data_IF_437424950902
#
_entry.id   IF_437424950902
#
_cell.length_a   1.000
_cell.length_b   1.000
_cell.length_c   1.000
_cell.angle_alpha   90.00
_cell.angle_beta   90.00
_cell.angle_gamma   90.00
#
_symmetry.space_group_name_H-M   'P 1'
#
loop_
_entity.id
_entity.type
_entity.pdbx_description
1 polymer ?
#
# COMPACT_ATOMS: atom_id res chain seq x y z
N UNK A 1 -39.31 -48.13 8.03
CA UNK A 1 -37.86 -47.24 9.09
C UNK A 1 -37.61 -45.87 8.61
N UNK A 2 -37.95 -44.86 9.23
CA UNK A 2 -37.65 -43.69 8.91
C UNK A 2 -36.67 -42.73 9.54
N UNK A 3 -35.32 -42.60 9.16
CA UNK A 3 -34.31 -42.39 10.01
C UNK A 3 -34.25 -40.80 10.29
N UNK A 4 -34.05 -40.61 11.64
CA UNK A 4 -34.00 -38.88 12.07
C UNK A 4 -32.76 -38.28 12.08
N UNK A 5 -32.28 -37.17 11.39
CA UNK A 5 -30.41 -37.16 11.65
C UNK A 5 -30.66 -36.32 12.97
N UNK A 6 -29.86 -36.73 14.11
CA UNK A 6 -29.34 -35.78 15.16
C UNK A 6 -29.65 -34.59 15.58
N UNK A 7 -30.73 -33.84 15.62
CA UNK A 7 -30.44 -32.46 16.60
C UNK A 7 -29.68 -32.58 17.38
N UNK A 8 -28.47 -33.20 17.96
CA UNK A 8 -27.09 -33.29 18.70
C UNK A 8 -26.10 -32.83 18.05
N UNK A 9 -25.94 -32.91 16.67
CA UNK A 9 -24.82 -32.52 15.56
C UNK A 9 -24.72 -31.25 15.78
N UNK A 10 -25.90 -30.33 15.50
CA UNK A 10 -26.55 -29.02 15.65
C UNK A 10 -26.00 -28.44 16.88
N UNK A 11 -26.25 -28.82 18.03
CA UNK A 11 -26.11 -27.91 18.88
C UNK A 11 -24.37 -28.08 19.36
N UNK A 12 -24.04 -29.04 18.87
CA UNK A 12 -22.61 -28.98 19.48
C UNK A 12 -21.80 -28.06 18.70
N UNK A 13 -21.84 -28.08 17.33
CA UNK A 13 -21.35 -26.60 17.07
C UNK A 13 -21.51 -25.35 17.40
N UNK A 14 -22.51 -25.47 17.62
CA UNK A 14 -23.28 -24.16 18.28
C UNK A 14 -22.16 -23.81 19.59
N UNK A 15 -22.46 -24.77 20.49
CA UNK A 15 -21.77 -24.75 21.74
C UNK A 15 -20.03 -24.25 21.35
N UNK A 16 -19.48 -25.51 20.53
CA UNK A 16 -18.19 -25.02 20.48
C UNK A 16 -17.66 -23.82 20.23
N UNK A 17 -18.06 -22.94 18.86
CA UNK A 17 -18.32 -21.64 18.67
C UNK A 17 -18.41 -21.09 19.60
N UNK A 18 -19.86 -21.08 20.54
CA UNK A 18 -19.89 -20.17 21.60
C UNK A 18 -18.97 -20.30 22.81
N UNK A 19 -18.24 -20.93 22.98
CA UNK A 19 -17.13 -21.49 23.71
C UNK A 19 -15.70 -20.74 23.71
N UNK A 20 -15.11 -20.82 21.97
CA UNK A 20 -14.08 -20.29 21.30
C UNK A 20 -14.40 -18.87 21.09
N UNK A 21 -15.82 -18.14 20.91
CA UNK A 21 -15.75 -16.54 20.81
C UNK A 21 -15.75 -16.20 22.38
N UNK A 22 -16.29 -16.85 23.12
CA UNK A 22 -15.78 -16.63 25.25
C UNK A 22 -14.47 -16.71 25.50
N UNK A 23 -13.90 -17.95 24.91
CA UNK A 23 -12.63 -17.56 25.19
C UNK A 23 -11.60 -16.56 24.55
N UNK A 24 -11.58 -16.20 23.17
CA UNK A 24 -11.41 -14.72 22.66
C UNK A 24 -11.27 -13.63 23.28
N UNK A 25 -13.32 -13.25 23.70
CA UNK A 25 -13.40 -12.13 24.38
C UNK A 25 -12.66 -12.35 25.83
N UNK A 26 -12.87 -13.20 26.63
CA UNK A 26 -12.27 -13.00 27.71
C UNK A 26 -10.31 -12.46 27.64
N UNK A 27 -9.75 -13.36 27.04
CA UNK A 27 -8.55 -13.36 26.28
C UNK A 27 -8.14 -12.22 25.93
N UNK A 28 -8.83 -11.43 25.22
CA UNK A 28 -8.84 -10.15 24.36
C UNK A 28 -8.98 -8.94 25.83
N UNK A 29 -10.04 -8.86 27.29
CA UNK A 29 -10.29 -8.54 27.58
C UNK A 29 -9.13 -8.46 28.76
N UNK A 30 -8.38 -9.61 28.94
CA UNK A 30 -7.55 -9.64 29.83
C UNK A 30 -6.25 -9.33 29.49
N UNK A 31 -5.83 -9.55 28.15
CA UNK A 31 -4.50 -8.97 27.00
C UNK A 31 -4.80 -7.50 27.65
N UNK A 32 -5.90 -6.71 27.14
CA UNK A 32 -6.06 -5.44 27.21
C UNK A 32 -5.68 -4.55 28.84
N UNK A 33 -6.65 -5.26 29.57
CA UNK A 33 -6.70 -4.76 30.91
C UNK A 33 -5.01 -5.25 31.73
N UNK A 34 -4.14 -6.00 31.16
CA UNK A 34 -2.87 -6.02 31.42
C UNK A 34 -1.82 -4.71 30.68
N UNK A 35 -1.80 -4.82 29.68
CA UNK A 35 -1.49 -3.18 28.88
C UNK A 35 -2.03 -1.90 29.47
N UNK A 36 -3.14 -1.78 29.81
CA UNK A 36 -3.30 -1.10 30.69
C UNK A 36 -2.66 -0.61 32.08
N UNK A 37 -3.44 -1.63 33.04
CA UNK A 37 -2.35 -2.04 34.12
C UNK A 37 -0.90 -1.53 34.16
N UNK A 38 -0.20 -2.54 33.39
CA UNK A 38 1.27 -1.85 32.94
C UNK A 38 1.85 -0.51 32.38
N UNK A 39 0.76 0.38 31.52
CA UNK A 39 1.17 1.52 31.17
C UNK A 39 0.65 2.59 32.71
N UNK A 40 -0.20 2.30 32.98
CA UNK A 40 -0.28 3.04 34.82
C UNK A 40 0.98 2.54 35.46
N UNK A 41 1.11 1.39 35.65
CA UNK A 41 2.43 1.38 36.22
C UNK A 41 3.91 2.01 36.16
N UNK A 42 3.78 2.06 34.54
CA UNK A 42 4.78 3.22 34.39
C UNK A 42 5.19 4.57 34.08
N UNK A 43 3.55 5.14 34.03
CA UNK A 43 3.22 6.29 34.11
C UNK A 43 3.71 6.60 35.69
N UNK A 44 3.18 6.02 36.72
CA UNK A 44 2.97 5.83 38.13
C UNK A 44 5.14 5.76 38.76
N UNK A 45 5.16 4.90 38.32
CA UNK A 45 6.79 4.63 38.32
C UNK A 45 7.39 6.10 38.17
N UNK A 46 7.76 6.52 36.00
CA UNK A 46 8.17 7.66 35.83
C UNK A 46 8.20 8.62 36.77
N UNK A 47 6.50 8.74 37.29
CA UNK A 47 6.37 10.11 38.07
C UNK A 47 6.66 10.13 39.56
N UNK A 48 7.58 9.05 39.94
CA UNK A 48 7.72 9.23 41.27
C UNK A 48 9.41 9.48 40.96
N UNK A 49 10.15 8.99 40.21
CA UNK A 49 11.50 8.75 39.72
C UNK A 49 12.45 10.41 39.57
N UNK A 50 11.50 11.13 39.65
CA UNK A 50 12.53 12.23 39.26
C UNK A 50 13.11 12.73 37.80
N UNK A 51 12.94 11.16 36.81
CA UNK A 51 13.55 11.56 35.79
C UNK A 51 12.90 12.69 35.03
N UNK A 52 13.48 13.71 35.16
CA UNK A 52 13.79 14.89 34.67
C UNK A 52 14.57 14.52 32.90
N UNK A 53 13.64 14.74 32.00
CA UNK A 53 14.28 15.06 30.18
C UNK A 53 15.14 16.28 30.42
N UNK A 54 16.02 15.96 29.95
CA UNK A 54 16.74 16.99 29.52
C UNK A 54 16.53 18.02 29.07
N UNK A 55 16.15 19.26 29.07
CA UNK A 55 15.12 19.98 28.05
C UNK A 55 15.68 20.27 26.40
N UNK A 56 17.34 19.68 26.10
CA UNK A 56 17.50 19.46 25.18
C UNK A 56 17.17 18.24 24.37
N UNK A 57 17.12 17.21 25.16
CA UNK A 57 16.50 15.97 24.79
C UNK A 57 15.00 15.83 23.92
N UNK A 58 14.36 17.06 24.79
CA UNK A 58 13.32 17.68 24.91
C UNK A 58 12.89 17.94 23.36
N UNK A 59 13.75 19.43 22.94
CA UNK A 59 14.06 20.13 21.86
C UNK A 59 14.35 19.32 20.88
N UNK A 60 15.30 18.48 20.91
CA UNK A 60 15.89 17.40 19.75
C UNK A 60 14.35 16.59 19.29
N UNK A 61 13.17 15.85 19.88
CA UNK A 61 12.57 15.10 19.88
C UNK A 61 11.48 15.62 19.26
N UNK A 62 11.17 16.97 19.53
CA UNK A 62 10.04 18.37 19.41
C UNK A 62 10.70 18.47 17.70
N UNK A 63 11.76 19.13 17.17
CA UNK A 63 12.01 18.79 16.30
C UNK A 63 12.31 17.58 15.36
N UNK A 64 12.52 16.41 15.88
CA UNK A 64 11.89 15.60 15.11
C UNK A 64 11.10 15.44 14.44
N UNK A 65 9.88 14.99 15.75
CA UNK A 65 8.54 14.93 15.66
C UNK A 65 7.64 16.05 14.60
N UNK A 66 8.11 17.33 14.56
CA UNK A 66 7.85 18.06 13.64
C UNK A 66 8.20 17.63 12.07
N UNK A 67 10.02 17.45 11.84
CA UNK A 67 10.30 17.12 10.57
C UNK A 67 9.01 15.87 9.90
N UNK A 68 9.08 15.10 11.06
CA UNK A 68 8.30 13.74 10.38
C UNK A 68 6.61 14.21 10.39
N UNK A 69 6.02 15.25 10.52
CA UNK A 69 4.89 15.64 10.04
C UNK A 69 4.72 16.39 8.71
N UNK A 70 5.75 17.29 8.68
CA UNK A 70 6.53 17.71 7.10
C UNK A 70 6.31 16.73 6.35
N UNK A 71 7.54 16.07 6.46
CA UNK A 71 7.59 14.76 5.42
C UNK A 71 6.33 14.14 5.51
N UNK A 72 5.32 13.89 6.56
CA UNK A 72 4.48 13.01 6.01
C UNK A 72 3.42 13.73 5.03
N UNK A 73 3.24 15.27 5.40
CA UNK A 73 2.49 16.22 5.09
C UNK A 73 2.39 16.04 2.94
N UNK A 74 3.92 15.73 3.07
CA UNK A 74 4.28 16.07 1.89
C UNK A 74 4.05 14.81 1.24
N UNK A 75 4.23 13.78 1.61
CA UNK A 75 4.08 12.25 0.96
C UNK A 75 2.72 12.00 0.54
N UNK A 76 1.81 12.83 2.03
CA UNK A 76 0.31 12.36 1.53
C UNK A 76 -0.38 13.36 0.43
N UNK A 77 0.26 14.88 0.40
CA UNK A 77 -0.33 15.04 -0.92
C UNK A 77 0.20 14.79 -2.15
N UNK A 78 1.00 13.73 -2.32
CA UNK A 78 1.30 13.33 -3.17
C UNK A 78 0.82 12.28 -3.35
N UNK A 79 0.36 11.64 -2.81
CA UNK A 79 -0.83 10.09 -2.76
C UNK A 79 -1.65 10.96 -3.11
N UNK A 80 -2.64 12.08 -2.69
CA UNK A 80 -3.37 12.82 -3.43
C UNK A 80 -3.80 12.77 -4.74
N UNK A 81 -2.62 13.60 -5.01
CA UNK A 81 -2.73 14.01 -6.49
C UNK A 81 -2.47 12.63 -7.35
N UNK A 82 -1.97 11.49 -6.85
CA UNK A 82 -2.45 10.04 -7.55
C UNK A 82 -3.65 9.73 -7.30
N UNK A 83 -3.78 9.41 -6.21
CA UNK A 83 -5.04 8.85 -6.09
C UNK A 83 -6.21 9.14 -5.64
N UNK A 84 -6.38 10.77 -5.65
CA UNK A 84 -7.57 11.52 -5.59
C UNK A 84 -8.27 11.23 -4.31
N UNK A 85 -7.70 10.57 -3.39
CA UNK A 85 -8.24 10.19 -2.05
C UNK A 85 -8.07 11.67 -1.10
N UNK A 86 -9.13 11.92 -0.69
CA UNK A 86 -9.82 12.58 0.42
C UNK A 86 -9.08 12.81 1.80
N UNK A 87 -9.01 11.41 2.02
CA UNK A 87 -8.62 11.19 3.38
C UNK A 87 -7.10 11.46 3.44
N UNK A 88 -6.44 11.11 2.32
CA UNK A 88 -5.20 12.05 2.58
C UNK A 88 -4.77 13.03 2.60
N UNK A 89 -5.48 13.83 1.47
CA UNK A 89 -5.76 15.17 1.69
C UNK A 89 -5.94 15.98 3.23
N UNK A 90 -7.20 15.49 3.58
CA UNK A 90 -7.42 16.24 5.18
C UNK A 90 -6.28 15.87 6.14
N UNK A 91 -5.83 14.72 5.81
CA UNK A 91 -4.60 14.36 7.21
C UNK A 91 -3.25 15.64 6.41
N UNK A 92 -2.80 15.24 4.72
CA UNK A 92 -1.83 16.28 4.48
C UNK A 92 -1.56 17.22 5.20
N UNK A 93 -2.63 18.12 4.96
CA UNK A 93 -3.17 19.67 5.67
C UNK A 93 -2.85 19.61 7.27
N UNK A 94 -3.67 18.81 8.06
CA UNK A 94 -3.35 18.69 9.30
C UNK A 94 -2.64 18.25 9.75
N UNK A 95 -1.56 17.56 9.00
CA UNK A 95 -0.23 17.21 9.90
C UNK A 95 0.32 18.51 9.73
N UNK A 96 0.45 19.00 8.62
CA UNK A 96 1.13 20.55 7.90
C UNK A 96 0.82 21.55 9.07
N UNK A 97 -0.15 21.11 8.87
CA UNK A 97 -0.82 22.74 9.98
C UNK A 97 -0.20 22.66 11.74
N UNK A 98 -0.84 21.53 11.93
CA UNK A 98 0.00 20.80 13.09
C UNK A 98 1.75 20.95 13.36
N UNK A 99 2.07 20.58 12.45
CA UNK A 99 3.56 20.84 12.11
C UNK A 99 4.22 21.92 12.50
N UNK A 100 3.41 22.99 11.95
CA UNK A 100 3.89 24.40 11.82
C UNK A 100 3.21 25.28 13.36
N UNK A 101 2.26 24.75 14.08
CA UNK A 101 1.95 25.24 15.55
C UNK A 101 2.99 24.51 16.79
N UNK A 102 3.16 23.37 16.21
CA UNK A 102 4.59 22.78 16.97
C UNK A 102 6.62 23.09 16.82
N UNK A 103 6.31 24.16 15.61
CA UNK A 103 7.76 24.79 15.49
C UNK A 103 7.78 25.97 15.68
N UNK A 104 6.55 26.78 15.63
CA UNK A 104 6.36 27.94 16.60
C UNK A 104 6.24 27.87 18.50
N UNK A 105 5.83 26.98 18.60
CA UNK A 105 5.61 26.30 19.97
C UNK A 105 7.40 26.11 20.57
N UNK A 106 7.99 25.30 19.76
CA UNK A 106 9.26 24.62 19.86
C UNK A 106 9.92 26.22 19.98
N UNK A 107 10.39 27.25 19.06
CA UNK A 107 10.88 28.48 19.30
C UNK A 107 10.35 29.33 20.13
N UNK A 108 9.18 29.64 20.70
CA UNK A 108 8.65 30.45 21.88
C UNK A 108 9.59 29.89 23.13
N UNK A 109 9.75 27.81 23.25
CA UNK A 109 9.99 27.43 24.24
C UNK A 109 11.33 27.37 24.13
N UNK A 110 12.48 27.69 23.45
CA UNK A 110 13.53 27.38 23.20
C UNK A 110 14.07 29.28 23.58
N UNK A 111 13.31 29.93 23.44
CA UNK A 111 13.10 31.37 23.75
C UNK A 111 13.31 31.53 25.32
N UNK A 112 12.12 30.98 25.83
CA UNK A 112 11.39 31.14 27.43
C UNK A 112 13.08 30.42 28.10
N UNK A 113 13.08 29.24 27.55
CA UNK A 113 14.89 28.38 27.96
C UNK A 113 15.94 29.53 28.25
N UNK A 114 16.03 30.33 26.88
CA UNK A 114 17.67 31.13 26.55
C UNK A 114 17.80 31.76 27.66
N UNK A 115 15.93 32.61 27.81
CA UNK A 115 16.32 33.96 28.70
C UNK A 115 15.80 33.64 30.30
N UNK A 116 15.64 32.27 30.64
CA UNK A 116 15.67 31.53 32.01
C UNK A 116 13.89 31.79 32.22
N UNK A 117 13.42 32.26 31.79
CA UNK A 117 11.52 32.86 32.30
C UNK A 117 10.66 31.54 31.50
N UNK A 118 11.36 30.29 31.74
CA UNK A 118 10.50 29.19 31.60
C UNK A 118 9.48 28.85 32.91
N UNK A 119 8.08 28.72 32.47
CA UNK A 119 7.14 28.31 33.77
C UNK A 119 6.96 26.87 33.33
N UNK A 120 7.50 25.76 33.71
CA UNK A 120 7.41 24.73 33.94
C UNK A 120 5.87 24.22 34.48
N UNK A 121 5.20 25.07 35.37
CA UNK A 121 3.78 24.28 35.45
C UNK A 121 3.03 24.76 34.61
N UNK A 122 3.00 25.46 33.28
CA UNK A 122 2.54 25.75 32.56
C UNK A 122 2.53 24.88 30.99
N UNK A 123 1.00 24.65 30.54
CA UNK A 123 1.62 23.53 29.23
C UNK A 123 1.41 24.92 28.09
N UNK A 124 2.26 24.65 26.86
CA UNK A 124 2.38 25.19 26.23
C UNK A 124 0.97 25.33 24.99
N UNK A 125 0.15 26.18 24.96
CA UNK A 125 -0.79 26.28 24.16
C UNK A 125 -0.96 25.40 22.81
N UNK A 126 -0.14 26.23 22.05
CA UNK A 126 0.35 25.21 20.69
C UNK A 126 0.40 23.43 20.84
N UNK A 127 0.80 23.09 22.13
CA UNK A 127 0.73 21.32 22.62
C UNK A 127 -1.06 21.49 22.46
N UNK A 128 -1.65 21.79 22.80
CA UNK A 128 -2.63 21.30 23.22
C UNK A 128 -4.11 22.14 21.75
N UNK A 129 -3.46 22.78 21.40
CA UNK A 129 -4.33 23.41 19.76
C UNK A 129 -3.89 21.96 18.63
N UNK A 130 -2.24 21.99 18.32
CA UNK A 130 -1.73 20.65 17.16
C UNK A 130 -2.47 19.81 18.07
N UNK A 131 -2.73 18.82 18.79
CA UNK A 131 -2.76 17.52 19.07
C UNK A 131 -4.31 17.33 19.17
N UNK A 132 -5.10 18.77 19.20
CA UNK A 132 -6.48 18.32 19.33
C UNK A 132 -7.06 18.82 17.51
N UNK A 133 -6.63 20.03 17.02
CA UNK A 133 -6.58 19.89 15.91
C UNK A 133 -6.76 18.46 14.90
N UNK A 134 -5.01 17.99 15.03
CA UNK A 134 -5.06 16.60 14.23
C UNK A 134 -5.96 15.68 14.80
N UNK A 135 -6.29 15.43 16.40
CA UNK A 135 -7.41 14.42 16.51
C UNK A 135 -9.02 14.43 15.70
N UNK A 136 -9.34 15.80 15.82
CA UNK A 136 -10.46 16.32 15.09
C UNK A 136 -10.28 16.13 13.82
N UNK A 137 -9.19 16.31 12.88
CA UNK A 137 -9.40 16.03 11.58
C UNK A 137 -9.15 14.62 11.32
N UNK A 138 -8.64 13.62 12.09
CA UNK A 138 -8.84 12.13 11.92
C UNK A 138 -9.69 11.58 11.88
N UNK A 139 -11.00 12.61 12.63
CA UNK A 139 -12.33 11.94 12.92
C UNK A 139 -12.73 12.41 11.51
N UNK A 140 -12.75 13.64 11.03
CA UNK A 140 -13.21 14.34 10.04
C UNK A 140 -12.87 13.66 8.54
N UNK A 141 -11.88 13.07 8.52
CA UNK A 141 -11.56 12.60 7.26
C UNK A 141 -12.50 10.95 7.95
N UNK A 142 -12.56 10.22 8.62
CA UNK A 142 -13.38 8.99 8.83
C UNK A 142 -14.97 9.78 8.47
N UNK A 143 -15.26 10.95 8.64
CA UNK A 143 -16.77 11.35 8.80
C UNK A 143 -16.78 11.43 6.68
N UNK A 144 -15.85 12.34 6.38
CA UNK A 144 -15.68 12.60 4.63
C UNK A 144 -16.28 11.41 3.94
N UNK A 145 -15.16 10.35 4.63
CA UNK A 145 -14.87 8.94 3.81
C UNK A 145 -16.24 8.11 3.88
N UNK A 146 -16.77 8.31 4.79
CA UNK A 146 -18.41 7.73 5.28
C UNK A 146 -19.50 8.53 4.29
N UNK A 147 -19.42 9.60 3.99
CA UNK A 147 -20.69 10.46 3.56
C UNK A 147 -20.41 11.00 1.77
N UNK A 148 -19.12 10.01 1.20
CA UNK A 148 -18.68 10.55 0.09
C UNK A 148 -18.22 9.36 -0.05
N UNK A 149 -18.32 8.26 -0.96
CA UNK A 149 -17.57 7.32 -1.15
C UNK A 149 -17.45 7.47 -2.12
N UNK A 150 -17.44 8.41 -3.51
CA UNK A 150 -17.52 8.15 -4.70
C UNK A 150 -17.51 9.83 -4.87
N UNK A 151 -16.41 9.97 -5.93
CA UNK A 151 -16.55 11.10 -6.43
C UNK A 151 -16.93 11.46 -7.79
N UNK A 152 -17.70 12.48 -7.45
CA UNK A 152 -18.85 12.90 -8.96
C UNK A 152 -18.83 14.34 -9.14
N UNK A 153 -18.22 15.20 -8.38
CA UNK A 153 -17.17 16.70 -8.61
C UNK A 153 -16.01 16.81 -7.92
N UNK A 154 -14.38 16.36 -8.84
CA UNK A 154 -13.69 16.50 -7.86
C UNK A 154 -12.92 17.75 -7.59
N UNK A 155 -13.39 19.15 -8.39
CA UNK A 155 -12.89 20.49 -7.47
C UNK A 155 -13.23 21.13 -6.65
N UNK A 156 -15.67 20.62 -6.38
CA UNK A 156 -16.42 21.37 -5.01
C UNK A 156 -15.78 20.22 -4.31
N UNK A 157 -15.34 18.74 -4.22
CA UNK A 157 -15.11 17.96 -3.51
C UNK A 157 -13.74 18.55 -2.74
N UNK A 158 -12.78 18.80 -3.36
CA UNK A 158 -11.51 19.49 -2.97
C UNK A 158 -11.44 20.51 -1.95
N UNK A 159 -12.21 21.21 -2.42
CA UNK A 159 -12.99 22.76 -2.48
C UNK A 159 -13.84 22.46 -0.52
N UNK A 160 -14.65 21.68 -0.01
CA UNK A 160 -15.28 21.26 0.72
C UNK A 160 -14.28 20.38 1.32
N UNK A 161 -13.37 19.82 1.21
CA UNK A 161 -12.62 19.36 2.29
C UNK A 161 -11.54 20.05 3.11
N UNK A 162 -10.85 21.21 2.04
CA UNK A 162 -10.22 22.82 2.40
C UNK A 162 -10.95 23.01 3.54
N UNK A 163 -12.44 23.34 3.48
CA UNK A 163 -13.16 24.26 4.22
C UNK A 163 -13.25 23.44 5.39
N UNK A 164 -13.53 21.92 5.17
CA UNK A 164 -13.73 21.33 6.64
C UNK A 164 -12.45 21.58 7.21
N UNK A 165 -11.15 21.29 6.43
CA UNK A 165 -9.76 21.65 7.27
C UNK A 165 -9.30 22.90 7.84
N UNK A 166 -10.16 24.32 7.00
CA UNK A 166 -9.72 25.45 7.44
C UNK A 166 -10.20 25.61 8.75
N UNK A 167 -11.96 25.20 9.07
CA UNK A 167 -13.28 25.85 10.03
C UNK A 167 -12.51 24.75 11.27
N UNK A 168 -11.83 23.73 11.39
CA UNK A 168 -11.64 22.75 12.11
C UNK A 168 -10.45 23.36 12.48
N UNK A 169 -9.15 23.79 12.19
CA UNK A 169 -8.51 25.19 12.32
C UNK A 169 -8.66 26.20 13.19
N UNK A 170 -9.65 26.40 12.66
CA UNK A 170 -10.12 27.51 13.15
C UNK A 170 -10.56 27.42 14.77
N UNK A 171 -11.92 26.76 14.66
CA UNK A 171 -12.44 26.63 15.54
C UNK A 171 -11.72 25.71 16.98
N UNK A 172 -10.81 25.36 16.70
CA UNK A 172 -9.48 24.41 17.38
C UNK A 172 -8.91 25.85 18.20
N UNK A 173 -8.60 26.64 17.37
CA UNK A 173 -7.13 27.73 18.02
C UNK A 173 -8.25 28.86 18.36
N UNK A 174 -9.46 29.25 18.39
CA UNK A 174 -10.61 29.90 18.63
C UNK A 174 -10.68 29.43 20.18
N UNK A 175 -11.40 27.72 20.89
CA UNK A 175 -11.47 27.27 21.46
C UNK A 175 -10.40 27.54 22.99
N UNK A 176 -9.35 27.46 22.34
CA UNK A 176 -7.74 27.74 23.61
C UNK A 176 -7.69 28.80 23.08
N UNK A 177 -7.82 29.93 22.26
CA UNK A 177 -7.42 31.32 22.80
C UNK A 177 -8.48 31.74 23.58
N UNK A 178 -9.67 31.42 23.66
CA UNK A 178 -10.83 31.55 24.50
C UNK A 178 -11.11 31.43 25.49
N UNK A 179 -10.34 30.57 25.46
CA UNK A 179 -10.18 30.13 27.26
C UNK A 179 -9.60 31.19 28.50
N UNK A 180 -10.36 30.86 29.49
CA UNK A 180 -10.13 32.16 30.39
C UNK A 180 -8.97 32.31 31.20
N UNK A 181 -7.95 31.35 31.05
CA UNK A 181 -6.18 30.92 31.44
C UNK A 181 -5.69 29.95 30.47
N UNK A 182 -4.77 30.70 30.41
CA UNK A 182 -3.42 28.82 30.37
C UNK A 182 -3.40 28.00 31.17
N UNK A 183 -3.90 26.40 30.13
CA UNK A 183 -3.55 25.86 30.85
C UNK A 183 -2.74 25.46 32.07
N UNK A 184 -3.13 25.45 33.35
CA UNK A 184 -1.46 25.26 34.32
C UNK A 184 -1.86 23.58 35.07
N UNK A 185 -0.95 23.22 35.40
CA UNK A 185 -0.64 21.65 35.87
C UNK A 185 -0.88 22.21 37.24
N UNK A 186 -1.82 20.92 38.26
CA UNK A 186 -2.00 21.20 39.65
C UNK A 186 -1.33 20.03 40.35
N UNK A 187 -0.12 20.36 40.37
CA UNK A 187 0.68 19.02 41.02
C UNK A 187 0.27 18.30 42.50
N UNK A 188 -0.72 18.80 42.66
CA UNK A 188 -1.27 18.06 43.78
C UNK A 188 -2.15 17.07 43.23
N UNK A 189 -2.66 16.80 42.42
CA UNK A 189 -3.76 15.81 41.86
C UNK A 189 -3.30 15.24 41.49
N UNK A 190 -4.12 13.62 41.43
CA UNK A 190 -3.35 12.39 40.79
C UNK A 190 -3.54 12.50 39.19
N UNK A 191 -4.38 13.35 38.22
CA UNK A 191 -4.69 14.03 37.08
C UNK A 191 -3.97 15.38 37.42
N UNK A 192 -3.02 15.58 36.99
CA UNK A 192 -2.64 17.00 37.10
C UNK A 192 -2.57 18.07 36.06
N UNK A 193 -3.14 17.28 35.03
CA UNK A 193 -3.27 18.04 33.66
C UNK A 193 -4.80 17.57 33.17
N UNK A 194 -6.11 17.95 33.69
CA UNK A 194 -7.44 16.89 33.30
C UNK A 194 -7.55 17.57 31.91
N UNK A 195 -7.50 18.70 30.92
CA UNK A 195 -7.64 19.36 29.88
C UNK A 195 -6.83 17.93 28.89
N UNK A 196 -5.99 17.46 29.03
CA UNK A 196 -5.35 16.71 28.15
C UNK A 196 -6.42 15.31 28.11
N UNK A 197 -7.16 15.18 28.79
CA UNK A 197 -8.21 14.23 28.56
C UNK A 197 -9.20 14.37 27.58
N UNK A 198 -9.69 15.74 26.84
CA UNK A 198 -10.17 15.65 25.55
C UNK A 198 -9.96 15.89 24.67
N UNK A 199 -8.29 15.83 24.15
CA UNK A 199 -7.93 15.27 23.31
C UNK A 199 -7.89 13.65 23.11
N UNK A 200 -7.40 12.73 24.59
CA UNK A 200 -7.25 11.37 24.50
C UNK A 200 -8.46 10.85 24.51
N UNK A 201 -9.46 11.75 24.47
CA UNK A 201 -11.36 10.94 24.36
C UNK A 201 -11.52 10.96 22.78
N UNK A 202 -11.24 12.18 21.86
CA UNK A 202 -11.03 12.56 20.52
C UNK A 202 -10.07 11.04 19.72
N UNK A 203 -8.90 11.16 19.97
CA UNK A 203 -7.98 10.05 19.81
C UNK A 203 -8.66 8.54 19.50
N UNK A 204 -9.04 8.25 21.19
CA UNK A 204 -10.01 7.46 21.73
C UNK A 204 -11.08 6.44 20.66
N UNK A 205 -11.55 7.75 20.49
CA UNK A 205 -13.05 7.38 19.54
C UNK A 205 -12.42 7.24 18.26
N UNK A 206 -11.50 8.23 17.33
CA UNK A 206 -10.77 8.11 16.60
C UNK A 206 -10.39 6.29 16.53
N UNK A 207 -9.63 5.80 17.09
CA UNK A 207 -9.41 4.60 17.25
C UNK A 207 -10.46 3.50 17.30
N UNK A 208 -11.41 3.70 17.92
CA UNK A 208 -12.47 3.21 17.67
C UNK A 208 -13.37 2.85 16.45
N UNK A 209 -13.16 4.81 15.82
CA UNK A 209 -13.53 3.77 15.01
C UNK A 209 -12.81 3.45 13.15
N UNK A 210 -11.34 3.78 13.48
CA UNK A 210 -10.88 2.59 12.53
C UNK A 210 -10.79 1.23 13.43
N UNK A 211 -10.88 0.80 13.97
CA UNK A 211 -10.87 -0.65 14.94
C UNK A 211 -12.16 -1.02 14.23
N UNK A 212 -13.15 -0.68 14.07
CA UNK A 212 -14.17 -0.95 13.23
C UNK A 212 -14.22 -1.36 11.59
N UNK A 213 -13.97 0.23 11.42
CA UNK A 213 -13.41 0.19 9.81
C UNK A 213 -12.14 -1.21 9.18
N UNK A 214 -11.33 -1.31 9.96
CA UNK A 214 -10.59 -2.48 9.62
C UNK A 214 -11.00 -4.20 9.88
N UNK A 215 -11.85 -4.43 10.62
CA UNK A 215 -12.85 -5.31 10.93
C UNK A 215 -13.44 -5.58 9.84
N UNK A 216 -14.72 -4.61 9.29
CA UNK A 216 -15.66 -4.65 8.53
C UNK A 216 -14.50 -4.75 6.79
N UNK A 217 -13.89 -4.41 6.89
CA UNK A 217 -12.74 -4.66 5.35
C UNK A 217 -12.21 -5.93 5.72
N UNK A 218 -11.99 -6.71 6.76
CA UNK A 218 -11.48 -8.16 6.80
C UNK A 218 -12.68 -9.09 6.34
N UNK A 219 -14.04 -9.20 7.03
CA UNK A 219 -14.98 -9.75 6.87
C UNK A 219 -15.68 -9.25 5.48
N UNK A 220 -15.24 -8.45 4.46
CA UNK A 220 -15.62 -8.28 3.19
C UNK A 220 -14.18 -8.85 2.36
N UNK A 221 -13.78 -9.81 3.22
CA UNK A 221 -12.59 -10.51 2.10
C UNK A 221 -11.58 -9.14 0.77
N UNK A 222 -11.93 -7.92 2.00
CA UNK A 222 -10.93 -7.02 1.14
C UNK A 222 -9.62 -7.08 2.14
N UNK A 223 -8.34 -7.24 1.20
CA UNK A 223 -7.14 -6.86 1.98
C UNK A 223 -7.65 -4.90 2.97
N UNK A 224 -7.15 -5.23 4.24
CA UNK A 224 -7.21 -3.19 5.01
C UNK A 224 -5.88 -3.43 4.51
N UNK A 225 -6.03 -1.75 3.87
CA UNK A 225 -4.66 -1.44 3.17
C UNK A 225 -3.64 -1.45 4.36
N UNK A 226 -2.36 -1.30 4.69
CA UNK A 226 -1.36 -0.62 5.34
C UNK A 226 -1.91 0.06 6.46
N UNK A 227 -1.91 1.05 5.43
CA UNK A 227 -2.57 2.86 5.56
C UNK A 227 -3.40 2.77 6.59
N UNK A 228 -4.76 1.43 6.68
CA UNK A 228 -5.64 2.03 7.84
C UNK A 228 -5.16 1.26 8.98
N UNK A 229 -4.70 0.90 9.30
CA UNK A 229 -3.49 -0.38 10.28
C UNK A 229 -2.74 1.16 10.90
N UNK A 230 -2.08 1.39 9.95
CA UNK A 230 -1.35 2.50 10.86
C UNK A 230 -1.98 3.57 11.40
N UNK A 231 -3.65 4.15 10.78
CA UNK A 231 -4.05 4.95 11.06
C UNK A 231 -4.59 5.11 12.52
N UNK A 232 -4.96 3.49 12.50
CA UNK A 232 -5.33 2.61 13.62
C UNK A 232 -4.40 3.10 14.91
N UNK A 233 -3.28 2.34 15.00
CA UNK A 233 -1.92 2.53 15.61
C UNK A 233 -1.80 4.02 16.01
N UNK A 234 -1.58 4.76 14.98
CA UNK A 234 -1.59 6.43 15.24
C UNK A 234 -2.41 6.79 16.33
N UNK A 235 -3.94 6.72 15.93
CA UNK A 235 -4.89 7.10 17.06
C UNK A 235 -4.62 6.46 18.16
N UNK A 236 -4.04 5.42 18.67
CA UNK A 236 -4.38 4.75 20.19
C UNK A 236 -2.75 4.95 20.23
N UNK A 237 -1.94 5.55 19.76
CA UNK A 237 -0.33 6.27 20.57
C UNK A 237 -0.74 7.63 20.88
N UNK A 238 -1.73 8.62 19.92
CA UNK A 238 -1.57 9.59 20.56
C UNK A 238 -2.54 9.57 22.04
N UNK A 239 -3.71 8.43 21.65
CA UNK A 239 -4.39 8.26 22.83
C UNK A 239 -3.36 8.13 24.14
N UNK A 240 -2.77 7.22 24.21
CA UNK A 240 -1.58 6.89 25.14
C UNK A 240 -0.67 8.12 25.42
N UNK A 241 -0.71 9.24 24.60
CA UNK A 241 -0.05 10.01 24.65
C UNK A 241 -0.62 11.27 25.47
N UNK A 242 -1.95 11.38 25.24
CA UNK A 242 -2.71 12.78 26.28
C UNK A 242 -3.24 11.38 27.62
N UNK A 243 -3.31 10.19 27.58
CA UNK A 243 -3.45 9.83 28.79
C UNK A 243 -1.96 10.14 30.10
N UNK A 244 -1.08 9.54 29.16
CA UNK A 244 0.58 10.07 29.72
C UNK A 244 0.50 11.25 30.50
N UNK A 245 0.41 12.34 29.50
CA UNK A 245 -0.11 14.18 29.70
C UNK A 245 -0.73 14.59 30.52
N UNK A 246 -1.96 13.55 30.86
CA UNK A 246 -2.81 14.16 31.82
C UNK A 246 -2.03 13.57 33.36
N UNK A 247 -1.03 12.84 33.76
CA UNK A 247 -1.06 12.86 34.84
C UNK A 247 0.80 13.63 34.74
N UNK A 248 0.93 14.30 33.97
CA UNK A 248 2.33 14.74 34.25
C UNK A 248 2.29 16.61 34.70
N UNK A 249 3.18 16.07 36.14
CA UNK A 249 2.83 17.51 37.44
C UNK A 249 3.41 18.55 36.80
N UNK A 250 4.73 18.58 35.79
CA UNK A 250 5.31 19.74 35.02
C UNK A 250 6.11 19.41 33.58
N UNK A 251 6.21 20.31 32.88
CA UNK A 251 6.73 19.77 31.38
C UNK A 251 8.71 19.56 32.08
N UNK A 252 9.05 18.72 31.21
CA UNK A 252 10.34 17.88 30.98
C UNK A 252 10.14 16.61 32.38
N UNK A 253 9.12 16.52 32.94
CA UNK A 253 8.80 15.20 33.83
C UNK A 253 8.51 14.04 33.09
N UNK A 254 9.22 12.96 33.67
CA UNK A 254 8.67 11.09 33.12
C UNK A 254 7.31 11.47 32.30
N UNK A 255 6.33 11.85 32.78
CA UNK A 255 5.00 11.34 32.20
C UNK A 255 5.09 12.27 30.67
N UNK A 256 5.10 13.75 30.59
CA UNK A 256 5.24 14.42 29.76
C UNK A 256 6.34 13.85 28.79
N UNK A 257 7.53 13.68 29.29
CA UNK A 257 8.36 12.85 28.26
C UNK A 257 7.67 11.53 27.55
N UNK A 258 7.08 10.74 28.00
CA UNK A 258 6.71 9.31 27.48
C UNK A 258 5.65 9.73 26.63
N UNK A 259 4.54 11.01 27.25
CA UNK A 259 3.72 11.21 26.55
C UNK A 259 4.51 11.96 24.80
N UNK A 260 5.26 12.74 24.82
CA UNK A 260 5.87 13.35 23.61
C UNK A 260 6.83 12.25 22.71
N UNK A 261 7.39 11.06 23.41
CA UNK A 261 7.71 9.36 22.69
C UNK A 261 6.73 8.92 22.20
N UNK A 262 5.45 9.20 22.27
CA UNK A 262 4.02 8.41 21.92
C UNK A 262 4.00 8.71 21.05
N UNK A 263 4.04 10.27 20.97
CA UNK A 263 3.52 11.12 19.68
C UNK A 263 4.25 11.03 18.97
N UNK A 264 5.40 11.29 18.59
CA UNK A 264 6.50 11.50 17.78
C UNK A 264 7.16 9.82 17.14
N UNK A 265 6.63 8.62 17.57
CA UNK A 265 6.31 7.41 17.53
C UNK A 265 5.27 7.39 16.45
N UNK A 266 3.59 7.75 16.83
CA UNK A 266 2.96 7.85 16.31
C UNK A 266 3.00 8.38 15.13
N UNK A 267 3.93 9.54 14.56
CA UNK A 267 4.40 9.76 13.06
C UNK A 267 5.50 8.84 12.47
N UNK A 268 6.41 8.37 13.01
CA UNK A 268 7.01 7.52 12.35
C UNK A 268 5.64 6.32 11.49
N UNK A 269 5.36 5.45 12.50
CA UNK A 269 4.54 4.53 12.18
C UNK A 269 3.25 4.98 11.10
N UNK A 270 2.84 6.48 10.98
CA UNK A 270 1.76 7.45 10.21
C UNK A 270 2.87 6.78 8.84
N UNK A 271 3.97 7.67 8.55
CA UNK A 271 5.28 7.83 7.90
C UNK A 271 5.32 7.03 7.24
N UNK A 272 5.97 5.61 8.07
CA UNK A 272 5.96 4.42 7.62
C UNK A 272 5.05 3.54 6.74
N UNK A 273 3.83 4.08 7.50
CA UNK A 273 2.37 3.23 7.06
C UNK A 273 2.42 3.94 5.45
N UNK A 274 2.53 5.11 5.50
CA UNK A 274 2.07 5.48 3.82
C UNK A 274 3.14 4.86 2.83
N UNK A 275 4.38 5.38 3.26
CA UNK A 275 5.69 4.33 2.52
C UNK A 275 5.56 3.31 1.96
N UNK A 276 5.36 2.25 2.95
CA UNK A 276 5.11 1.02 2.58
C UNK A 276 4.16 0.63 1.94
N UNK A 277 2.54 1.33 2.14
CA UNK A 277 1.25 1.45 1.21
C UNK A 277 1.39 1.57 -0.33
N UNK A 278 2.59 3.08 -0.34
CA UNK A 278 2.95 3.19 -1.68
C UNK A 278 3.61 2.61 -2.49
N UNK A 279 4.85 1.49 -2.07
CA UNK A 279 6.15 0.95 -1.76
C UNK A 279 5.14 -0.33 -2.88
N UNK A 280 3.85 -0.68 -2.18
CA UNK A 280 3.20 -2.05 -2.62
C UNK A 280 2.57 -1.19 -3.43
N UNK A 281 1.79 -0.25 -3.60
CA UNK A 281 0.92 -0.26 -5.42
C UNK A 281 2.15 0.57 -6.07
N UNK A 282 3.33 0.30 -6.22
CA UNK A 282 4.60 0.54 -7.06
C UNK A 282 4.55 -0.32 -7.58
N UNK A 283 4.77 -0.88 -6.59
CA UNK A 283 5.43 -2.62 -7.39
C UNK A 283 4.40 -3.61 -8.04
N UNK A 284 2.97 -3.26 -7.58
CA UNK A 284 1.49 -3.92 -8.01
C UNK A 284 1.72 -2.86 -9.80
N UNK A 285 1.56 -1.67 -10.24
CA UNK A 285 2.26 -0.91 -10.78
C UNK A 285 2.97 -1.73 -12.09
N UNK A 286 4.03 -1.54 -11.36
CA UNK A 286 5.20 -2.32 -11.90
C UNK A 286 5.35 -3.90 -12.57
N UNK A 287 4.79 -4.81 -11.64
CA UNK A 287 4.39 -5.57 -12.01
C UNK A 287 3.48 -5.72 -13.17
N UNK A 288 2.15 -4.94 -13.25
CA UNK A 288 0.92 -4.77 -14.09
C UNK A 288 1.81 -4.47 -15.59
N UNK A 289 2.86 -3.21 -15.45
CA UNK A 289 3.87 -2.80 -16.55
C UNK A 289 4.48 -3.57 -17.42
N UNK A 290 4.94 -5.00 -16.09
CA UNK A 290 6.07 -5.94 -16.98
C UNK A 290 5.81 -7.07 -17.28
N UNK A 291 4.65 -8.01 -17.23
CA UNK A 291 4.34 -8.98 -16.78
C UNK A 291 2.71 -8.86 -17.34
N UNK A 292 1.84 -10.29 -17.90
CA UNK A 292 1.31 -10.40 -18.31
C UNK A 292 0.36 -11.20 -17.03
N UNK A 293 -0.73 -10.74 -16.57
CA UNK A 293 -1.48 -11.47 -15.23
C UNK A 293 -1.80 -12.51 -15.29
N UNK A 294 -2.17 -13.01 -16.90
CA UNK A 294 -3.20 -14.38 -16.81
C UNK A 294 -1.94 -15.66 -16.55
N UNK A 295 -0.80 -15.55 -17.21
CA UNK A 295 0.19 -16.60 -17.77
C UNK A 295 1.50 -16.32 -16.71
N UNK A 296 1.83 -14.86 -15.93
CA UNK A 296 2.89 -14.78 -15.16
C UNK A 296 4.07 -14.33 -16.19
N UNK A 297 3.62 -14.52 -17.30
CA UNK A 297 5.07 -14.40 -18.39
C UNK A 297 5.38 -12.67 -18.48
N UNK A 298 6.15 -12.31 -19.23
CA UNK A 298 6.62 -10.81 -19.15
C UNK A 298 5.30 -10.86 -20.42
N UNK A 299 5.03 -9.31 -20.40
CA UNK A 299 4.14 -8.81 -21.59
C UNK A 299 4.41 -8.15 -22.36
N UNK A 300 3.83 -7.82 -23.70
CA UNK A 300 4.09 -6.92 -24.53
C UNK A 300 5.55 -6.28 -24.63
N UNK A 301 5.23 -5.05 -23.53
CA UNK A 301 5.84 -4.03 -22.91
C UNK A 301 7.35 -4.76 -22.97
N UNK A 302 7.25 -5.25 -22.00
CA UNK A 302 9.10 -5.99 -21.53
C UNK A 302 9.27 -6.37 -22.99
N UNK A 303 8.99 -7.73 -23.54
CA UNK A 303 9.57 -8.30 -24.76
C UNK A 303 10.03 -7.04 -25.66
N UNK A 304 9.17 -6.01 -26.13
CA UNK A 304 10.27 -5.02 -26.95
C UNK A 304 11.50 -4.63 -26.20
N UNK A 305 11.24 -3.72 -24.86
CA UNK A 305 12.35 -3.44 -24.05
C UNK A 305 13.73 -4.21 -24.61
N UNK A 306 13.09 -5.87 -23.70
CA UNK A 306 14.48 -6.58 -23.95
C UNK A 306 15.13 -6.73 -25.41
N UNK A 307 13.99 -7.01 -26.43
CA UNK A 307 14.81 -7.01 -27.81
C UNK A 307 15.51 -5.92 -28.23
N UNK A 308 15.04 -4.59 -27.85
CA UNK A 308 15.91 -3.32 -28.60
C UNK A 308 17.48 -3.89 -27.26
N UNK A 309 16.67 -3.86 -25.75
CA UNK A 309 18.78 -4.13 -25.05
C UNK A 309 19.11 -5.11 -25.70
N UNK A 310 18.65 -6.17 -26.19
CA UNK A 310 19.51 -7.14 -26.71
C UNK A 310 20.12 -7.07 -28.29
N UNK A 311 19.53 -6.40 -28.99
CA UNK A 311 20.12 -5.54 -30.32
C UNK A 311 21.28 -4.65 -29.95
N UNK A 312 21.19 -3.99 -29.24
CA UNK A 312 22.18 -3.19 -28.86
C UNK A 312 23.29 -3.69 -28.15
N UNK A 313 22.84 -5.15 -27.50
CA UNK A 313 24.25 -5.15 -27.14
C UNK A 313 24.74 -6.38 -28.24
N UNK A 314 23.90 -6.92 -28.57
CA UNK A 314 24.44 -7.91 -30.26
C UNK A 314 25.60 -7.13 -31.34
N UNK A 315 24.88 -5.51 -31.49
CA UNK A 315 25.66 -4.68 -32.26
C UNK A 315 27.34 -4.57 -31.63
N UNK A 316 26.94 -4.23 -30.42
CA UNK A 316 28.30 -4.20 -29.91
C UNK A 316 29.14 -5.77 -29.69
N UNK A 317 28.87 -6.95 -29.48
CA UNK A 317 29.58 -8.05 -28.87
C UNK A 317 29.39 -8.69 -30.53
N UNK A 318 28.58 -8.60 -31.73
CA UNK A 318 28.89 -9.21 -32.54
C UNK A 318 28.28 -10.63 -32.39
N UNK A 319 26.99 -11.28 -31.11
CA UNK A 319 26.42 -12.17 -31.08
C UNK A 319 25.31 -12.26 -31.43
N UNK A 320 25.01 -13.73 -32.36
CA UNK A 320 23.45 -13.42 -32.91
C UNK A 320 22.69 -13.66 -31.54
N UNK A 321 21.31 -13.12 -31.59
CA UNK A 321 20.23 -13.51 -31.26
C UNK A 321 19.04 -13.64 -32.00
N UNK A 322 17.92 -14.62 -31.57
CA UNK A 322 16.42 -14.79 -32.17
C UNK A 322 15.43 -14.46 -31.61
N UNK A 323 14.31 -14.27 -32.21
CA UNK A 323 13.30 -13.82 -32.03
C UNK A 323 12.55 -14.81 -32.25
N UNK A 324 11.14 -15.34 -31.82
CA UNK A 324 9.95 -16.35 -31.75
C UNK A 324 9.02 -15.75 -31.75
N UNK A 325 8.43 -15.75 -32.33
CA UNK A 325 6.70 -15.39 -32.41
C UNK A 325 6.00 -17.17 -32.59
N UNK A 326 5.03 -17.23 -31.23
CA UNK A 326 4.31 -18.64 -30.89
C UNK A 326 2.87 -18.15 -31.28
N UNK A 327 1.82 -18.91 -31.66
CA UNK A 327 0.29 -18.78 -31.62
C UNK A 327 0.11 -20.24 -31.61
N UNK A 328 -1.20 -20.28 -30.34
CA UNK A 328 -1.86 -20.85 -29.98
C UNK A 328 -3.10 -21.41 -31.15
N UNK A 329 -2.87 -22.72 -31.27
CA UNK A 329 -3.62 -23.04 -32.35
C UNK A 329 -4.61 -23.35 -31.63
N UNK A 330 -5.82 -22.95 -32.55
CA UNK A 330 -7.20 -23.25 -32.13
C UNK A 330 -7.83 -22.70 -30.58
N UNK A 331 -7.64 -21.96 -30.10
CA UNK A 331 -8.32 -21.00 -28.81
C UNK A 331 -9.40 -21.08 -29.04
N UNK A 332 -9.90 -20.60 -30.13
CA UNK A 332 -11.31 -19.92 -30.32
C UNK A 332 -12.31 -21.43 -29.79
N UNK A 333 -11.55 -22.26 -30.41
CA UNK A 333 -12.33 -23.72 -30.64
C UNK A 333 -12.43 -24.46 -29.22
N UNK A 334 -11.38 -24.14 -28.48
CA UNK A 334 -11.23 -24.48 -26.96
C UNK A 334 -12.25 -23.63 -26.36
N UNK A 335 -12.34 -22.09 -26.85
CA UNK A 335 -12.83 -21.34 -26.29
C UNK A 335 -14.74 -21.70 -26.30
N UNK A 336 -15.04 -21.94 -27.55
CA UNK A 336 -16.46 -22.58 -28.04
C UNK A 336 -16.91 -23.62 -27.31
N UNK A 337 -16.09 -24.79 -27.37
CA UNK A 337 -16.06 -26.15 -26.68
C UNK A 337 -16.52 -26.17 -25.20
N UNK A 338 -15.19 -25.63 -24.60
CA UNK A 338 -14.70 -25.97 -23.31
C UNK A 338 -15.12 -24.70 -22.27
N UNK A 339 -15.52 -23.04 -22.51
CA UNK A 339 -15.49 -22.20 -22.40
C UNK A 339 -14.63 -21.34 -22.40
N UNK A 340 -14.32 -19.93 -21.79
CA UNK A 340 -13.25 -19.06 -21.35
C UNK A 340 -12.37 -19.60 -20.48
N UNK A 341 -13.12 -19.68 -19.26
CA UNK A 341 -12.34 -20.20 -18.01
C UNK A 341 -11.24 -22.09 -18.62
N UNK A 342 -11.54 -22.41 -19.42
CA UNK A 342 -10.70 -23.56 -19.86
C UNK A 342 -9.82 -22.79 -20.93
N UNK A 343 -9.81 -21.95 -22.20
CA UNK A 343 -9.16 -21.63 -22.67
C UNK A 343 -8.03 -20.62 -22.29
N UNK A 344 -8.68 -20.21 -20.76
CA UNK A 344 -7.44 -19.45 -20.06
C UNK A 344 -6.74 -20.34 -19.43
N UNK A 345 -7.19 -21.31 -19.13
CA UNK A 345 -5.68 -22.22 -18.47
C UNK A 345 -5.22 -23.19 -19.81
N UNK A 346 -5.70 -22.86 -20.79
CA UNK A 346 -4.79 -23.60 -21.61
C UNK A 346 -3.42 -22.61 -21.79
N UNK A 347 -4.14 -21.29 -21.79
CA UNK A 347 -2.72 -19.88 -22.20
C UNK A 347 -2.11 -19.52 -20.73
N UNK A 348 -2.51 -20.72 -19.67
CA UNK A 348 -1.53 -20.82 -18.53
C UNK A 348 -0.49 -21.70 -18.16
N UNK A 349 -1.32 -22.71 -19.18
CA UNK A 349 -0.34 -24.08 -19.67
C UNK A 349 0.89 -23.89 -20.54
N UNK A 350 0.30 -23.22 -21.62
CA UNK A 350 1.67 -22.65 -22.36
C UNK A 350 2.99 -21.59 -21.72
N UNK A 351 1.92 -20.64 -21.03
CA UNK A 351 3.16 -20.01 -20.09
C UNK A 351 4.00 -20.97 -19.60
N UNK A 352 3.44 -21.82 -18.82
CA UNK A 352 4.03 -22.72 -18.01
C UNK A 352 4.85 -23.55 -18.84
N UNK A 353 5.05 -24.12 -19.51
CA UNK A 353 6.04 -24.60 -20.93
C UNK A 353 7.04 -23.57 -20.73
N UNK A 354 6.36 -22.54 -21.21
CA UNK A 354 7.44 -21.86 -21.92
C UNK A 354 9.08 -21.28 -21.24
N UNK A 355 7.93 -21.12 -19.51
CA UNK A 355 8.82 -20.35 -18.63
C UNK A 355 10.00 -22.01 -18.28
N UNK A 356 9.23 -22.78 -18.00
CA UNK A 356 9.97 -24.17 -17.66
C UNK A 356 11.33 -24.35 -18.65
N UNK A 357 11.37 -24.34 -20.02
CA UNK A 357 11.83 -24.72 -21.22
C UNK A 357 12.34 -23.21 -21.82
N UNK A 358 12.56 -22.58 -21.16
CA UNK A 358 13.47 -21.22 -21.47
C UNK A 358 14.62 -21.24 -20.44
N UNK A 359 15.87 -20.42 -20.79
CA UNK A 359 16.75 -20.49 -19.70
C UNK A 359 17.10 -18.78 -19.38
N UNK A 360 17.23 -19.31 -18.34
CA UNK A 360 17.77 -17.98 -17.26
C UNK A 360 17.28 -16.50 -18.13
N UNK A 361 18.44 -16.63 -19.31
CA UNK A 361 19.09 -15.71 -20.12
C UNK A 361 17.98 -15.18 -21.22
N UNK A 362 17.16 -16.43 -21.78
CA UNK A 362 16.01 -16.32 -22.70
C UNK A 362 14.40 -15.56 -22.12
N UNK A 363 13.34 -14.44 -22.49
CA UNK A 363 12.55 -13.83 -21.88
C UNK A 363 11.48 -14.03 -23.12
N UNK A 364 10.69 -14.91 -22.20
CA UNK A 364 9.28 -15.16 -22.37
C UNK A 364 8.31 -14.35 -22.08
N UNK A 365 7.22 -14.17 -23.00
CA UNK A 365 6.63 -13.06 -22.83
C UNK A 365 5.32 -13.37 -23.83
N UNK A 366 3.72 -13.16 -23.14
CA UNK A 366 3.11 -12.79 -23.78
C UNK A 366 2.72 -11.77 -24.37
N UNK A 367 2.44 -12.28 -26.26
CA UNK A 367 2.33 -10.84 -27.30
C UNK A 367 0.93 -10.14 -27.22
N UNK A 368 0.02 -10.99 -27.34
CA UNK A 368 -1.36 -10.68 -27.19
C UNK A 368 -2.41 -11.88 -26.99
N UNK A 369 -3.57 -11.55 -26.71
CA UNK A 369 -4.83 -12.87 -27.36
C UNK A 369 -3.78 -14.43 -26.59
N UNK A 370 -3.84 -14.86 -27.76
CA UNK A 370 -3.23 -15.87 -28.28
C UNK A 370 -1.50 -16.16 -29.02
N UNK A 371 -1.59 -15.16 -28.67
CA UNK A 371 0.36 -15.05 -28.95
C UNK A 371 1.46 -14.77 -28.33
N UNK A 372 2.53 -15.55 -28.17
CA UNK A 372 3.38 -15.84 -27.25
C UNK A 372 4.67 -14.88 -28.14
N UNK A 373 5.33 -14.59 -27.12
CA UNK A 373 6.85 -14.28 -27.88
C UNK A 373 8.15 -15.04 -27.04
N UNK A 374 9.28 -14.73 -27.74
CA UNK A 374 10.33 -15.72 -27.23
C UNK A 374 11.46 -14.59 -27.81
N UNK A 375 12.66 -13.91 -26.50
CA UNK A 375 14.06 -13.54 -27.27
C UNK A 375 15.21 -14.19 -26.93
N UNK A 376 15.86 -15.23 -27.20
CA UNK A 376 16.78 -15.93 -26.90
C UNK A 376 18.30 -15.16 -27.53
N UNK A 377 18.50 -14.41 -26.17
CA UNK A 377 20.02 -13.98 -26.82
C UNK A 377 20.94 -14.94 -26.99
N UNK A 378 21.90 -15.16 -27.33
CA UNK A 378 23.34 -15.76 -27.62
C UNK A 378 22.67 -16.88 -28.47
N UNK A 379 21.52 -17.20 -29.29
CA UNK A 379 20.96 -18.30 -30.24
C UNK A 379 20.76 -17.46 -31.70
N UNK A 380 21.48 -18.48 -32.87
CA UNK A 380 21.18 -18.03 -33.84
C UNK A 380 19.62 -18.84 -34.46
N UNK A 381 19.09 -18.69 -35.55
CA UNK A 381 18.37 -19.49 -36.40
C UNK A 381 18.15 -20.79 -35.84
N UNK A 382 19.38 -22.05 -35.94
CA UNK A 382 19.60 -23.35 -36.04
C UNK A 382 19.13 -23.55 -34.55
N UNK A 383 19.29 -23.03 -33.24
CA UNK A 383 19.11 -23.34 -31.88
C UNK A 383 17.83 -22.81 -32.13
N UNK A 384 17.03 -21.20 -32.23
CA UNK A 384 15.70 -20.96 -31.79
C UNK A 384 15.09 -22.11 -32.90
N UNK A 385 15.43 -22.54 -33.53
CA UNK A 385 14.56 -23.41 -34.42
C UNK A 385 14.42 -24.83 -33.32
N UNK A 386 15.66 -25.34 -33.07
CA UNK A 386 15.49 -26.48 -31.40
C UNK A 386 14.84 -25.74 -30.63
N UNK A 387 14.97 -24.88 -29.50
CA UNK A 387 13.98 -24.47 -28.87
C UNK A 387 12.52 -24.63 -28.85
N UNK A 388 11.95 -24.13 -30.22
CA UNK A 388 10.82 -24.19 -30.60
C UNK A 388 10.02 -25.89 -30.79
N UNK A 389 11.08 -26.68 -31.42
CA UNK A 389 10.97 -27.88 -31.43
C UNK A 389 10.53 -28.61 -30.30
N UNK A 390 11.57 -28.15 -28.95
CA UNK A 390 11.23 -29.10 -27.92
C UNK A 390 9.83 -28.30 -27.17
N UNK A 391 9.65 -26.88 -27.25
CA UNK A 391 8.66 -26.37 -27.08
C UNK A 391 7.34 -27.49 -27.62
N UNK A 392 7.15 -27.24 -28.57
CA UNK A 392 6.24 -28.07 -28.93
C UNK A 392 6.03 -29.47 -29.23
N UNK A 393 7.23 -30.40 -28.51
CA UNK A 393 7.18 -31.40 -28.08
C UNK A 393 6.73 -32.12 -26.55
N UNK A 394 7.32 -31.02 -26.12
CA UNK A 394 6.06 -30.73 -24.15
C UNK A 394 4.96 -30.59 -24.40
N UNK A 395 4.59 -29.31 -25.48
CA UNK A 395 2.97 -29.29 -25.48
C UNK A 395 2.03 -30.49 -25.61
N UNK A 396 2.97 -31.13 -26.58
CA UNK A 396 2.26 -32.48 -27.26
C UNK A 396 2.31 -33.71 -26.20
N UNK A 397 3.32 -33.09 -25.54
CA UNK A 397 3.70 -34.92 -24.64
C UNK A 397 2.70 -34.46 -23.19
N UNK A 398 1.93 -33.00 -22.97
CA UNK A 398 1.02 -32.84 -21.86
C UNK A 398 -0.55 -34.02 -21.86
N UNK A 399 -0.76 -34.96 -20.92
CA UNK A 399 -1.66 -35.66 -20.69
C UNK A 399 -2.83 -34.67 -20.37
N UNK A 400 -2.72 -33.71 -19.65
CA UNK A 400 -3.96 -32.94 -19.87
C UNK A 400 -4.93 -32.36 -21.13
N UNK A 401 -6.16 -32.55 -20.71
CA UNK A 401 -7.02 -31.96 -22.06
C UNK A 401 -7.37 -30.92 -22.12
N UNK A 402 -7.83 -30.02 -23.21
CA UNK A 402 -7.59 -30.28 -24.21
C UNK A 402 -5.51 -30.39 -24.56
N UNK A 403 -5.25 -31.23 -25.52
CA UNK A 403 -4.62 -31.01 -26.16
C UNK A 403 -3.86 -29.72 -26.63
N UNK A 404 -2.83 -29.83 -26.35
CA UNK A 404 -2.47 -27.96 -26.84
C UNK A 404 -0.96 -28.24 -28.19
N UNK A 405 -1.48 -27.31 -28.91
CA UNK A 405 -0.31 -27.23 -29.91
C UNK A 405 -0.37 -25.41 -30.11
N UNK A 406 1.24 -25.46 -30.91
CA UNK A 406 1.57 -23.88 -31.56
C UNK A 406 2.21 -24.08 -32.37
N UNK A 407 1.59 -23.17 -33.62
CA UNK A 407 2.60 -22.56 -34.29
C UNK A 407 3.84 -21.41 -34.41
N UNK A 408 4.89 -21.73 -35.23
CA UNK A 408 6.00 -20.50 -34.73
C UNK A 408 6.32 -19.97 -35.52
N UNK A 409 7.04 -18.81 -35.70
CA UNK A 409 7.97 -18.29 -36.88
C UNK A 409 8.95 -17.76 -36.28
N UNK A 410 10.19 -17.90 -36.75
CA UNK A 410 11.80 -17.42 -36.48
C UNK A 410 12.51 -16.85 -36.74
N UNK A 411 13.28 -15.30 -36.66
CA UNK A 411 13.79 -14.30 -37.01
C UNK A 411 15.00 -14.90 -36.34
N UNK A 412 15.98 -14.99 -36.87
CA UNK A 412 17.81 -14.25 -36.41
C UNK A 412 18.26 -13.06 -36.68
N UNK A 413 18.94 -12.14 -35.59
CA UNK A 413 19.73 -10.52 -35.86
C UNK A 413 21.01 -11.56 -36.39
N UNK A 414 21.94 -11.10 -37.25
CA UNK A 414 21.44 -9.71 -37.95
C UNK A 414 20.72 -10.44 -39.23
N UNK A 415 20.91 -11.54 -39.99
CA UNK A 415 20.33 -12.37 -40.79
C UNK A 415 18.90 -11.82 -41.36
N UNK A 416 17.59 -11.73 -40.19
CA UNK A 416 16.38 -11.29 -40.87
C UNK A 416 15.91 -10.44 -40.34
N UNK A 417 16.62 -9.01 -40.08
CA UNK A 417 16.54 -7.27 -39.89
C UNK A 417 17.41 -6.91 -38.30
N UNK A 418 17.62 -5.84 -38.70
CA UNK A 418 18.80 -5.07 -37.75
C UNK A 418 17.88 -3.67 -37.07
N UNK A 419 16.94 -4.06 -36.87
CA UNK A 419 15.71 -3.25 -35.93
C UNK A 419 14.66 -4.26 -35.52
N UNK A 420 13.93 -3.96 -34.32
CA UNK A 420 12.97 -4.66 -33.38
C UNK A 420 11.94 -4.67 -34.41
N UNK A 421 11.55 -3.87 -35.40
CA UNK A 421 10.32 -4.17 -36.20
C UNK A 421 10.35 -4.63 -36.92
N UNK A 422 11.56 -5.04 -37.97
CA UNK A 422 12.24 -5.90 -38.83
C UNK A 422 12.29 -7.24 -38.37
N UNK A 423 12.72 -7.83 -37.71
CA UNK A 423 12.82 -8.53 -36.95
C UNK A 423 11.15 -9.47 -36.33
N UNK A 424 10.81 -8.60 -35.78
CA UNK A 424 9.56 -8.96 -35.57
C UNK A 424 7.81 -9.39 -36.72
N UNK A 425 8.18 -8.05 -38.07
CA UNK A 425 7.89 -8.39 -39.50
C UNK A 425 8.08 -10.15 -40.03
N UNK A 426 9.33 -10.68 -39.70
CA UNK A 426 10.30 -11.26 -40.25
C UNK A 426 9.71 -12.62 -39.65
N UNK A 427 9.88 -12.75 -37.95
CA UNK A 427 8.89 -13.91 -37.38
C UNK A 427 7.95 -13.99 -37.72
N UNK A 428 6.99 -12.45 -37.60
CA UNK A 428 5.39 -12.64 -38.03
C UNK A 428 5.52 -13.84 -39.31
N UNK A 429 6.33 -12.70 -40.66
CA UNK A 429 5.67 -13.98 -41.64
C UNK A 429 6.25 -15.16 -42.05
N UNK A 430 7.51 -15.25 -40.95
CA UNK A 430 6.90 -16.94 -41.37
C UNK A 430 5.88 -17.80 -39.99
N UNK A 431 5.75 -17.24 -39.24
CA UNK A 431 4.72 -17.44 -38.58
C UNK A 431 3.30 -18.21 -39.33
N UNK A 432 2.94 -16.80 -40.25
CA UNK A 432 2.05 -16.85 -41.34
C UNK A 432 1.74 -17.84 -41.71
N UNK A 433 3.43 -18.27 -42.85
CA UNK A 433 4.01 -19.34 -43.78
C UNK A 433 3.60 -21.01 -43.34
N UNK A 434 3.90 -20.91 -42.08
CA UNK A 434 3.63 -22.41 -41.38
C UNK A 434 2.20 -22.68 -41.42
N UNK A 435 1.35 -21.05 -40.71
CA UNK A 435 0.08 -21.38 -40.51
C UNK A 435 -0.72 -21.69 -41.85
N UNK A 436 -0.25 -21.04 -42.85
CA UNK A 436 -0.99 -21.12 -44.18
C UNK A 436 -0.59 -22.47 -44.93
N UNK A 437 0.37 -22.92 -44.56
CA UNK A 437 0.64 -24.24 -45.64
C UNK A 437 1.79 -23.47 -47.06
N UNK A 438 2.14 -22.25 -46.92
CA UNK A 438 2.98 -21.39 -47.89
C UNK A 438 2.00 -20.85 -48.47
N UNK A 439 1.04 -20.76 -48.65
CA UNK A 439 0.02 -20.02 -49.46
C UNK A 439 0.19 -18.30 -48.77
N UNK A 440 1.06 -17.40 -49.59
CA UNK A 440 1.69 -16.35 -49.85
C UNK A 440 0.35 -14.98 -49.95
N UNK A 441 -0.81 -14.74 -48.37
CA UNK A 441 -1.30 -13.51 -49.42
C UNK A 441 -1.12 -12.31 -48.40
N UNK A 442 -0.73 -11.37 -49.31
CA UNK A 442 -0.06 -9.57 -48.62
C UNK A 442 -1.05 -9.51 -47.50
N UNK A 443 -2.25 -9.92 -46.89
CA UNK A 443 -3.17 -8.87 -46.84
C UNK A 443 -3.33 -8.20 -45.06
N UNK A 444 -1.93 -8.66 -44.31
CA UNK A 444 -2.28 -8.40 -43.04
C UNK A 444 -1.38 -7.21 -42.77
N UNK A 445 -0.85 -6.20 -42.99
CA UNK A 445 0.23 -5.60 -42.84
C UNK A 445 -0.79 -4.22 -42.06
N UNK A 446 -2.05 -4.42 -42.83
CA UNK A 446 -2.66 -3.44 -42.50
C UNK A 446 -3.48 -3.24 -40.84
N UNK A 447 -3.23 -4.57 -39.87
CA UNK A 447 -4.19 -4.85 -38.87
C UNK A 447 -3.00 -3.98 -37.55
N UNK A 448 -1.34 -4.12 -37.88
CA UNK A 448 -1.10 -3.20 -36.72
C UNK A 448 -1.20 -2.26 -36.47
N UNK A 449 -1.78 -1.81 -37.93
CA UNK A 449 -1.74 0.24 -37.53
C UNK A 449 -2.98 0.91 -37.17
N UNK A 450 -4.16 -0.95 -36.63
CA UNK A 450 -5.25 -0.32 -35.86
C UNK A 450 -5.23 -0.61 -34.32
N UNK A 451 -3.81 -0.95 -34.27
CA UNK A 451 -3.57 -1.58 -32.66
C UNK A 451 -2.31 -0.14 -32.26
N UNK A 452 -2.24 1.23 -32.99
CA UNK A 452 -1.41 2.06 -32.95
C UNK A 452 -2.29 3.27 -32.32
#
# INVERSE_FOLDING_TARGET
MGSWPSITGFLGSSRRALSERNFRARFLFATSLTVVTLLLAVIFYSRQTLLAASPQAYLYLEVGGTLLCYCYAANALVRFRGTHDRTALILSFGFALSGIIETMSYVGFNDALNAGTLVLSKVPLGWMVSRTLLAVLLLAALAVERYMPTARKPSKETAAVLLVVAVAAYLTSAAFLAAPSAPVANAKNILSRPWDLLPAALYLTAAMCFCQRVKNEKDKKTSANLFDYSLLIVASLNAICHVCAAFSRQLLDGPFFLAELSKTFSYLVMLSGALLDQARLFEQVRTMAVSDPLTGLANYRRLISVLEAELDRSRRTQRPFSVVLLDMDGLKAINDQYGHLTGSRALVRIGKVLRNHSRAIDTAARYGGDEFGLVLPEAGKDIATRVVTRIRERLAAEAEAPALSVSAGVAAYPEDGDTPEKLIASADRALYIMKHGGRSSVQNLARIAACL
#
